data_IF_773099900506
#
_entry.id   IF_773099900506
#
_cell.length_a   1.000
_cell.length_b   1.000
_cell.length_c   1.000
_cell.angle_alpha   90.00
_cell.angle_beta   90.00
_cell.angle_gamma   90.00
#
_symmetry.space_group_name_H-M   'P 1'
#
loop_
_entity.id
_entity.type
_entity.pdbx_description
1 polymer ?
#
# COMPACT_ATOMS: atom_id res chain seq x y z
N UNK A 1 -4.27 20.13 23.50
CA UNK A 1 -4.72 18.97 22.28
C UNK A 1 -3.34 18.00 22.18
N UNK A 2 -3.78 16.48 22.43
CA UNK A 2 -2.59 15.72 22.34
C UNK A 2 -2.49 15.98 20.43
N UNK A 3 -1.36 16.22 19.81
CA UNK A 3 -0.96 16.43 18.78
C UNK A 3 -1.56 14.84 17.56
N UNK A 4 -2.46 15.06 16.44
CA UNK A 4 -2.13 13.97 15.44
C UNK A 4 -0.82 13.13 15.22
N UNK A 5 -0.85 12.10 15.71
CA UNK A 5 0.24 11.13 15.12
C UNK A 5 1.05 11.20 13.97
N UNK A 6 2.00 11.66 13.45
CA UNK A 6 1.94 11.15 12.15
C UNK A 6 3.08 10.21 12.10
N UNK A 7 2.55 9.14 10.97
CA UNK A 7 3.66 8.02 10.83
C UNK A 7 3.72 8.59 9.18
N UNK A 8 4.79 8.12 9.01
CA UNK A 8 5.98 8.15 7.94
C UNK A 8 6.12 6.87 7.63
N UNK A 9 5.60 6.42 6.23
CA UNK A 9 5.72 4.63 5.94
C UNK A 9 6.69 4.81 4.55
N UNK A 10 7.91 4.05 4.64
CA UNK A 10 8.95 4.03 3.73
C UNK A 10 8.91 2.84 3.27
N UNK A 11 9.20 2.56 1.97
CA UNK A 11 9.34 1.02 1.00
C UNK A 11 10.27 1.13 0.54
N UNK A 12 11.33 0.15 0.91
CA UNK A 12 12.94 0.06 0.36
C UNK A 12 12.64 -1.19 -0.47
N UNK A 13 12.76 -0.81 -1.60
CA UNK A 13 13.44 -2.12 -2.73
C UNK A 13 14.40 -2.58 -3.05
N UNK A 14 15.19 -3.55 -2.86
CA UNK A 14 17.00 -3.43 -3.19
C UNK A 14 16.61 -4.36 -4.84
N UNK A 15 18.14 -4.59 -5.05
CA UNK A 15 18.28 -5.26 -6.20
C UNK A 15 18.35 -6.57 -6.13
N UNK A 16 17.93 -7.20 -5.07
CA UNK A 16 17.52 -8.65 -5.05
C UNK A 16 16.20 -9.51 -4.71
N UNK A 17 15.37 -7.90 -4.71
CA UNK A 17 13.86 -7.81 -4.34
C UNK A 17 13.27 -7.90 -3.06
N UNK A 18 14.02 -7.89 -2.10
CA UNK A 18 13.87 -7.71 -0.59
C UNK A 18 12.68 -6.03 -0.41
N UNK A 19 11.80 -6.41 0.02
CA UNK A 19 11.12 -5.28 0.12
C UNK A 19 11.22 -5.35 2.04
N UNK A 20 11.82 -3.80 2.12
CA UNK A 20 11.86 -3.45 3.42
C UNK A 20 10.93 -2.56 4.12
N UNK A 21 9.85 -2.64 4.88
CA UNK A 21 8.88 -1.64 5.09
C UNK A 21 9.13 -1.38 6.42
N UNK A 22 9.35 0.33 6.59
CA UNK A 22 9.57 0.68 7.69
C UNK A 22 8.70 1.96 8.26
N UNK A 23 8.61 2.28 9.29
CA UNK A 23 7.08 3.13 9.79
C UNK A 23 8.31 3.54 11.08
N UNK A 24 7.73 4.81 10.91
CA UNK A 24 8.54 6.11 11.62
C UNK A 24 6.84 7.07 12.21
N UNK A 25 7.27 7.27 13.89
CA UNK A 25 6.29 7.83 14.23
C UNK A 25 7.14 9.34 14.42
N UNK A 26 7.18 10.56 13.65
CA UNK A 26 7.68 12.21 13.44
C UNK A 26 7.52 12.54 14.71
N UNK A 27 6.08 12.19 15.66
CA UNK A 27 6.52 13.12 17.00
C UNK A 27 7.26 12.87 18.17
N UNK A 28 7.80 11.10 17.75
CA UNK A 28 8.21 10.48 18.97
C UNK A 28 10.01 9.94 18.65
N UNK A 29 10.09 10.07 17.48
CA UNK A 29 11.13 9.30 16.56
C UNK A 29 11.01 7.69 16.58
N UNK A 30 10.16 7.05 17.19
CA UNK A 30 10.54 5.71 17.20
C UNK A 30 9.66 4.71 15.55
N UNK A 31 10.86 4.25 15.51
CA UNK A 31 10.27 3.44 14.05
C UNK A 31 10.54 1.86 15.06
N UNK A 32 9.54 1.62 13.78
CA UNK A 32 9.60 -0.18 13.55
C UNK A 32 9.79 -0.76 11.99
N UNK A 33 10.35 -1.97 11.92
CA UNK A 33 10.52 -2.46 10.19
C UNK A 33 10.38 -3.62 10.37
N UNK A 34 9.76 -3.69 8.94
CA UNK A 34 9.62 -5.04 8.36
C UNK A 34 10.71 -5.84 7.53
N UNK A 35 11.51 -6.21 7.39
CA UNK A 35 11.87 -7.41 6.04
C UNK A 35 10.80 -8.19 5.61
N UNK A 36 10.56 -8.09 4.40
CA UNK A 36 9.90 -8.82 3.21
C UNK A 36 10.63 -10.23 2.27
N UNK A 37 11.46 -10.90 2.18
CA UNK A 37 12.18 -11.90 1.31
C UNK A 37 11.10 -12.17 -0.07
N UNK A 38 11.41 -11.11 -0.75
CA UNK A 38 10.29 -11.83 -1.81
C UNK A 38 10.95 -12.80 -3.10
N UNK A 39 11.80 -13.04 -2.40
CA UNK A 39 12.36 -14.59 -3.40
C UNK A 39 11.70 -15.68 -3.58
N UNK A 40 11.36 -15.89 -2.61
CA UNK A 40 10.54 -17.36 -2.23
C UNK A 40 9.33 -17.42 -3.20
N UNK A 41 8.41 -16.76 -3.74
CA UNK A 41 7.36 -16.89 -4.37
C UNK A 41 6.65 -15.20 -5.17
N UNK A 42 7.62 -15.03 -5.78
CA UNK A 42 7.78 -14.00 -7.34
C UNK A 42 6.58 -14.33 -7.60
N UNK A 43 5.33 -14.06 -8.58
CA UNK A 43 4.30 -14.53 -9.43
C UNK A 43 5.35 -14.23 -10.70
N UNK A 44 4.56 -15.65 -11.35
CA UNK A 44 4.94 -15.91 -13.00
C UNK A 44 4.45 -14.98 -13.45
N UNK A 45 5.23 -14.76 -14.86
CA UNK A 45 4.07 -13.72 -15.91
C UNK A 45 3.28 -14.27 -15.75
N UNK A 46 2.99 -15.21 -16.15
CA UNK A 46 1.33 -15.93 -16.54
C UNK A 46 -0.13 -15.36 -15.03
N UNK A 47 1.07 -15.59 -14.05
CA UNK A 47 0.20 -14.75 -12.84
C UNK A 47 0.07 -13.31 -12.47
N UNK A 48 0.99 -12.27 -13.51
CA UNK A 48 0.93 -11.06 -13.33
C UNK A 48 0.10 -10.37 -14.25
N UNK A 49 -0.14 -11.03 -15.77
CA UNK A 49 -0.96 -11.04 -16.86
C UNK A 49 -2.61 -11.21 -16.09
N UNK A 50 -2.84 -12.67 -15.58
CA UNK A 50 -4.08 -12.83 -14.89
C UNK A 50 -4.21 -11.75 -13.94
N UNK A 51 -3.61 -11.03 -12.86
CA UNK A 51 -3.90 -10.43 -12.38
C UNK A 51 -4.17 -8.71 -12.89
N UNK A 52 -3.10 -8.69 -14.02
CA UNK A 52 -4.20 -7.39 -14.82
C UNK A 52 -4.79 -6.80 -15.20
N UNK A 53 -5.55 -8.56 -16.42
CA UNK A 53 -6.57 -8.55 -17.03
C UNK A 53 -7.69 -8.54 -15.98
N UNK A 54 -7.84 -9.38 -14.62
CA UNK A 54 -8.76 -9.52 -14.09
C UNK A 54 -8.73 -7.81 -12.85
N UNK A 55 -7.73 -6.98 -12.97
CA UNK A 55 -7.57 -5.42 -12.71
C UNK A 55 -8.87 -4.51 -13.41
N UNK A 56 -8.63 -5.03 -14.79
CA UNK A 56 -8.93 -4.08 -16.09
C UNK A 56 -10.59 -4.70 -15.07
N UNK A 57 -10.80 -6.15 -15.70
CA UNK A 57 -12.34 -6.31 -15.73
C UNK A 57 -13.04 -5.22 -14.62
N UNK A 58 -12.67 -5.62 -13.50
CA UNK A 58 -13.07 -5.00 -11.78
C UNK A 58 -12.82 -3.18 -11.54
N UNK A 59 -11.98 -2.71 -12.64
CA UNK A 59 -11.71 -1.55 -12.67
C UNK A 59 -12.81 -0.41 -12.43
N UNK A 60 -13.94 -0.57 -12.95
CA UNK A 60 -15.18 -0.16 -13.61
C UNK A 60 -16.26 -0.41 -12.22
N UNK A 61 -16.30 -1.48 -11.17
CA UNK A 61 -16.31 -1.43 -10.33
C UNK A 61 -15.63 -0.78 -9.17
N UNK A 62 -14.89 -0.83 -8.92
CA UNK A 62 -13.57 -0.40 -8.19
C UNK A 62 -13.90 1.28 -8.29
N UNK A 63 -13.57 1.91 -9.40
CA UNK A 63 -14.06 2.89 -9.41
C UNK A 63 -15.16 3.75 -8.79
N UNK A 64 -16.11 3.23 -9.20
CA UNK A 64 -17.61 3.63 -8.26
C UNK A 64 -17.90 3.44 -7.08
N UNK A 65 -17.04 2.62 -6.49
CA UNK A 65 -16.83 2.47 -5.26
C UNK A 65 -15.88 3.35 -4.13
N UNK A 66 -14.96 3.59 -5.05
CA UNK A 66 -13.72 4.73 -5.03
C UNK A 66 -14.68 6.19 -4.85
N UNK A 67 -15.56 6.42 -5.76
CA UNK A 67 -16.34 7.93 -5.76
C UNK A 67 -17.26 7.69 -4.60
N UNK A 68 -18.04 6.35 -4.40
CA UNK A 68 -19.17 6.31 -3.40
C UNK A 68 -18.13 7.24 -2.19
N UNK A 69 -16.82 6.43 -1.99
CA UNK A 69 -15.99 6.76 -0.21
C UNK A 69 -15.86 8.08 -0.82
N UNK A 70 -15.27 8.61 -1.86
CA UNK A 70 -14.72 10.12 -1.86
C UNK A 70 -16.10 10.90 -1.66
N UNK A 71 -16.89 10.56 -2.00
CA UNK A 71 -17.84 11.26 -1.65
C UNK A 71 -18.68 11.57 -0.38
N UNK A 72 -18.92 10.31 0.27
CA UNK A 72 -18.87 10.07 1.78
C UNK A 72 -18.16 10.93 2.62
N UNK A 73 -16.48 10.87 2.16
CA UNK A 73 -15.51 11.16 2.68
C UNK A 73 -15.52 13.29 3.01
N UNK A 74 -15.63 13.50 1.51
CA UNK A 74 -16.37 14.91 1.50
C UNK A 74 -17.27 15.75 2.63
N UNK A 75 -18.51 15.25 2.46
CA UNK A 75 -19.62 15.28 3.39
C UNK A 75 -19.13 15.25 4.51
N UNK A 76 -18.42 14.23 4.98
CA UNK A 76 -18.13 13.84 6.82
C UNK A 76 -16.94 14.97 7.07
N UNK A 77 -15.76 15.61 5.81
CA UNK A 77 -14.90 16.57 6.55
C UNK A 77 -15.37 17.89 6.84
#
# INVERSE_FOLDING_TARGET
>A
PRGVPQIEVTFEIDVNGILKVTAEDKGTGNKNNIVINSNTNRLSPEEIDRMIKDSEKFADEDRKVKDRVDAKNELES
#
